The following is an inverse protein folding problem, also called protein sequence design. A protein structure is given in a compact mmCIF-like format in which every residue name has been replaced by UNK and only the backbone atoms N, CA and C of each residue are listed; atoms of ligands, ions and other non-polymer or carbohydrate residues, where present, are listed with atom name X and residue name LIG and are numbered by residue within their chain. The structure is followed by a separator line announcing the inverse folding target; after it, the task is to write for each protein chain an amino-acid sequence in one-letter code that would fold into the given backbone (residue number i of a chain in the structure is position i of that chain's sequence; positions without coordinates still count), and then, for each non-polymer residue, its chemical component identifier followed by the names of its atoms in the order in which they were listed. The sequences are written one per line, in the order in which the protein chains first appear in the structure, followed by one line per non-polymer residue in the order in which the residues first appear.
data_IF_433296412606
#
_entry.id   IF_433296412606
#
_cell.length_a   1.000
_cell.length_b   1.000
_cell.length_c   1.000
_cell.angle_alpha   90.00
_cell.angle_beta   90.00
_cell.angle_gamma   90.00
#
_symmetry.space_group_name_H-M   'P 1'
#
loop_
_entity.id
_entity.type
_entity.pdbx_description
1 polymer ?
#
# COMPACT_ATOMS: atom_id res chain seq x y z
N UNK A 1 58.09 -7.17 9.03
CA UNK A 1 57.41 -8.71 9.78
C UNK A 1 56.24 -8.88 10.59
N UNK A 2 55.29 -9.17 10.00
CA UNK A 2 53.84 -8.94 10.18
C UNK A 2 53.57 -9.67 11.72
N UNK A 3 52.49 -8.89 12.88
CA UNK A 3 52.12 -9.93 13.83
C UNK A 3 50.59 -9.96 13.83
N UNK A 4 50.37 -11.01 12.93
CA UNK A 4 48.76 -11.26 13.50
C UNK A 4 48.54 -11.28 14.59
N UNK A 5 47.48 -10.77 15.27
CA UNK A 5 46.61 -11.13 16.89
C UNK A 5 45.73 -11.71 16.49
N UNK A 6 45.84 -13.06 16.87
CA UNK A 6 44.33 -14.09 16.56
C UNK A 6 43.54 -13.48 18.36
N UNK A 7 41.93 -13.32 17.74
CA UNK A 7 41.39 -13.22 18.84
C UNK A 7 40.54 -13.86 19.14
N UNK A 8 40.33 -14.39 20.35
CA UNK A 8 39.47 -15.58 20.34
C UNK A 8 38.24 -15.77 20.09
N UNK A 9 37.71 -16.48 18.80
CA UNK A 9 36.13 -16.52 18.86
C UNK A 9 35.33 -17.46 20.23
N UNK A 10 35.09 -16.55 20.81
CA UNK A 10 33.75 -17.17 22.07
C UNK A 10 32.74 -18.18 21.23
N UNK A 11 33.23 -19.09 20.82
CA UNK A 11 31.70 -20.00 21.10
C UNK A 11 31.50 -20.58 22.40
N UNK A 12 30.23 -20.37 23.15
CA UNK A 12 29.55 -20.35 23.93
C UNK A 12 28.06 -21.09 24.05
N UNK A 13 27.77 -21.36 24.03
CA UNK A 13 25.92 -21.64 24.21
C UNK A 13 25.62 -21.52 25.37
N UNK A 14 26.01 -20.58 26.23
CA UNK A 14 26.19 -20.61 27.73
C UNK A 14 24.77 -19.05 28.50
N UNK A 15 24.14 -19.30 28.69
CA UNK A 15 23.27 -18.83 29.76
C UNK A 15 23.38 -18.17 30.46
N UNK A 16 23.31 -16.82 30.88
CA UNK A 16 24.50 -15.73 31.94
C UNK A 16 23.73 -16.34 32.97
N UNK A 17 25.23 -16.41 33.43
CA UNK A 17 24.91 -16.65 35.73
C UNK A 17 24.15 -15.65 36.29
N UNK A 18 23.30 -15.95 36.88
CA UNK A 18 22.58 -15.15 37.82
C UNK A 18 23.08 -14.01 38.81
N UNK A 19 24.60 -13.75 38.32
CA UNK A 19 25.31 -12.88 39.42
C UNK A 19 25.47 -11.59 38.06
N UNK A 20 25.43 -11.99 37.08
CA UNK A 20 25.63 -11.23 35.89
C UNK A 20 24.22 -10.43 35.33
N UNK A 21 23.07 -11.20 35.58
CA UNK A 21 21.71 -10.57 35.45
C UNK A 21 21.30 -9.80 35.91
N UNK A 22 22.04 -10.03 37.36
CA UNK A 22 22.06 -8.94 38.88
C UNK A 22 22.47 -7.57 38.27
N UNK A 23 24.33 -8.03 37.62
CA UNK A 23 24.63 -6.59 37.53
C UNK A 23 23.97 -6.26 36.06
N UNK A 24 23.58 -6.48 35.39
CA UNK A 24 23.24 -5.86 34.22
C UNK A 24 21.32 -5.22 34.60
N UNK A 25 20.74 -6.44 35.67
CA UNK A 25 19.74 -5.33 35.80
C UNK A 25 20.12 -4.12 36.86
N UNK A 26 21.25 -3.51 37.73
CA UNK A 26 21.60 -3.29 38.54
C UNK A 26 22.08 -1.58 37.31
N UNK A 27 22.44 -2.27 36.45
CA UNK A 27 22.83 -1.18 35.15
C UNK A 27 21.96 -0.45 34.40
N UNK A 28 20.88 -1.17 34.47
CA UNK A 28 19.46 -0.74 33.65
C UNK A 28 18.76 0.21 34.59
N UNK A 29 18.74 -0.16 35.82
CA UNK A 29 17.70 0.57 37.09
C UNK A 29 18.57 2.42 37.27
N UNK A 30 20.17 1.94 37.37
CA UNK A 30 20.95 2.94 37.06
C UNK A 30 20.58 4.09 35.84
N UNK A 31 20.45 3.70 34.31
CA UNK A 31 20.23 4.19 33.66
C UNK A 31 18.90 5.01 33.21
N UNK A 32 17.70 4.28 33.97
CA UNK A 32 16.14 4.94 34.19
C UNK A 32 16.06 5.63 34.34
N UNK A 33 16.81 6.10 36.10
CA UNK A 33 17.08 7.22 36.52
C UNK A 33 17.20 8.52 36.05
N UNK A 34 18.42 8.65 35.35
CA UNK A 34 18.76 9.39 34.65
C UNK A 34 18.25 9.69 33.49
N UNK A 35 17.37 9.24 32.71
CA UNK A 35 16.40 9.32 31.67
C UNK A 35 15.25 10.20 32.09
N UNK A 36 15.17 10.18 33.29
CA UNK A 36 13.57 10.70 33.45
C UNK A 36 13.76 12.46 33.84
N UNK A 37 14.36 13.04 33.71
CA UNK A 37 14.91 13.82 34.09
C UNK A 37 15.71 15.18 32.91
N UNK A 38 15.77 14.40 31.61
CA UNK A 38 15.86 15.16 30.37
C UNK A 38 14.55 16.21 30.59
N UNK A 39 14.70 16.96 29.74
CA UNK A 39 13.99 18.25 29.36
C UNK A 39 13.01 17.28 28.54
N UNK A 40 11.82 16.76 28.01
CA UNK A 40 11.76 16.40 26.70
C UNK A 40 11.64 17.92 25.51
N UNK A 41 12.71 17.49 24.77
CA UNK A 41 13.03 18.41 23.40
C UNK A 41 11.75 17.81 22.68
N UNK A 42 10.78 19.01 22.68
CA UNK A 42 9.61 18.67 21.70
C UNK A 42 10.00 18.17 20.61
N UNK A 43 9.65 16.33 20.20
CA UNK A 43 9.93 15.89 19.26
C UNK A 43 9.45 16.96 18.07
N UNK A 44 10.88 17.44 17.16
CA UNK A 44 10.27 18.18 16.30
C UNK A 44 9.12 17.56 15.07
N UNK A 45 8.09 17.48 15.75
CA UNK A 45 7.02 16.87 15.11
C UNK A 45 7.44 17.13 13.06
N UNK A 46 8.00 15.97 12.27
CA UNK A 46 8.16 15.97 10.99
C UNK A 46 7.04 16.69 10.52
N UNK A 47 7.49 17.97 9.33
CA UNK A 47 6.55 18.96 9.50
C UNK A 47 5.56 18.15 8.50
N UNK A 48 4.50 18.67 8.25
CA UNK A 48 2.96 18.28 7.60
C UNK A 48 3.21 17.56 6.13
N UNK A 49 3.21 16.81 5.87
CA UNK A 49 3.66 15.98 4.21
C UNK A 49 2.73 16.69 3.63
N UNK A 50 3.20 17.80 2.82
CA UNK A 50 2.11 18.59 1.80
C UNK A 50 1.19 17.39 1.20
N UNK A 51 0.06 17.72 0.99
CA UNK A 51 -0.99 16.62 0.36
C UNK A 51 -0.36 16.33 -0.70
N UNK A 52 -0.55 17.38 -1.92
CA UNK A 52 0.25 16.73 -3.20
C UNK A 52 1.44 15.29 -2.89
N UNK A 53 2.45 15.19 -2.12
CA UNK A 53 3.59 14.73 -1.86
C UNK A 53 2.61 12.95 -1.72
N UNK A 54 2.22 13.06 -0.89
CA UNK A 54 1.18 11.32 -0.65
C UNK A 54 0.52 10.96 -2.20
N UNK A 55 -0.08 12.59 -2.45
CA UNK A 55 -0.44 11.59 -3.75
C UNK A 55 0.48 10.93 -5.22
N UNK A 56 1.54 11.76 -4.62
CA UNK A 56 3.03 11.31 -5.83
C UNK A 56 3.41 10.41 -5.76
N UNK A 57 3.42 9.93 -4.03
CA UNK A 57 4.10 8.56 -3.90
C UNK A 57 3.30 7.72 -4.23
N UNK A 58 1.46 7.56 -3.77
CA UNK A 58 0.87 6.70 -3.91
C UNK A 58 0.60 6.60 -5.75
N UNK A 59 0.58 7.49 -6.73
CA UNK A 59 0.70 7.03 -7.89
C UNK A 59 2.17 6.35 -8.55
N UNK A 60 3.36 6.81 -8.15
CA UNK A 60 4.72 6.28 -8.21
C UNK A 60 4.60 4.91 -8.05
N UNK A 61 3.60 4.35 -6.65
CA UNK A 61 3.42 2.89 -5.99
C UNK A 61 2.54 2.16 -6.63
N UNK A 62 1.68 2.55 -7.31
CA UNK A 62 0.68 1.95 -8.52
C UNK A 62 1.02 1.48 -9.94
N UNK A 63 1.51 2.63 -10.38
CA UNK A 63 2.12 2.71 -11.65
C UNK A 63 3.26 1.54 -11.70
N UNK A 64 4.53 1.18 -10.46
CA UNK A 64 5.14 0.13 -10.40
C UNK A 64 4.66 -1.46 -10.24
N UNK A 65 3.74 -1.60 -9.49
CA UNK A 65 2.84 -2.94 -9.18
C UNK A 65 1.89 -3.26 -10.11
N UNK A 66 1.50 -4.01 -10.46
CA UNK A 66 0.11 -4.81 -11.50
C UNK A 66 -0.62 -5.82 -10.30
N UNK A 67 -0.82 -5.19 -9.31
CA UNK A 67 -1.89 -5.71 -8.11
C UNK A 67 -3.02 -5.28 -8.54
N UNK A 68 -4.35 -5.96 -8.32
CA UNK A 68 -5.31 -5.57 -8.25
C UNK A 68 -5.84 -4.62 -7.20
N UNK A 69 -6.54 -3.77 -7.77
CA UNK A 69 -7.06 -2.49 -6.51
C UNK A 69 -8.10 -2.64 -5.78
N UNK A 70 -9.24 -3.16 -6.41
CA UNK A 70 -10.78 -3.42 -5.92
C UNK A 70 -10.23 -4.85 -5.21
N UNK A 71 -10.92 -5.16 -4.07
CA UNK A 71 -11.24 -6.24 -3.34
C UNK A 71 -12.13 -7.61 -3.87
N UNK A 72 -11.31 -8.35 -3.86
CA UNK A 72 -12.28 -10.15 -5.24
C UNK A 72 -13.62 -10.19 -4.48
N UNK A 73 -13.70 -10.35 -3.34
CA UNK A 73 -15.34 -9.88 -2.67
C UNK A 73 -16.16 -9.41 -2.89
N UNK A 74 -16.33 -8.22 -2.77
CA UNK A 74 -17.03 -6.88 -3.49
C UNK A 74 -17.52 -6.86 -4.85
N UNK A 75 -16.46 -7.31 -5.74
CA UNK A 75 -16.07 -6.96 -7.39
C UNK A 75 -16.86 -8.65 -7.28
N UNK A 76 -16.71 -9.92 -6.84
CA UNK A 76 -17.27 -10.87 -7.12
C UNK A 76 -19.45 -10.58 -6.73
N UNK A 77 -19.57 -9.72 -5.95
CA UNK A 77 -20.44 -9.56 -5.43
C UNK A 77 -21.63 -8.66 -6.66
N UNK A 78 -20.88 -7.75 -7.06
CA UNK A 78 -21.20 -6.65 -8.46
C UNK A 78 -21.76 -8.19 -9.63
N UNK A 79 -20.51 -8.42 -10.12
CA UNK A 79 -20.72 -9.65 -11.17
C UNK A 79 -22.17 -10.26 -11.04
N UNK A 80 -21.98 -11.07 -9.82
CA UNK A 80 -23.19 -11.80 -9.39
C UNK A 80 -24.71 -10.94 -9.89
N UNK A 81 -24.89 -9.91 -9.45
CA UNK A 81 -25.88 -9.23 -9.19
C UNK A 81 -26.14 -8.63 -11.17
N UNK A 82 -25.37 -7.76 -11.53
CA UNK A 82 -25.09 -7.90 -12.99
C UNK A 82 -25.76 -8.81 -13.73
N UNK A 83 -25.03 -10.76 -13.54
CA UNK A 83 -25.96 -11.42 -14.12
C UNK A 83 -27.25 -11.57 -13.84
N UNK A 84 -27.63 -11.65 -12.56
CA UNK A 84 -29.19 -11.70 -11.97
C UNK A 84 -30.16 -10.25 -12.59
N UNK A 85 -29.67 -9.57 -13.06
CA UNK A 85 -30.10 -8.10 -13.73
C UNK A 85 -30.42 -8.93 -15.22
N UNK A 86 -29.36 -9.36 -16.12
CA UNK A 86 -29.54 -9.73 -17.34
C UNK A 86 -30.37 -11.10 -17.66
N UNK A 87 -31.20 -11.67 -16.66
CA UNK A 87 -32.36 -12.56 -16.57
C UNK A 87 -31.66 -13.63 -17.94
N UNK A 88 -30.43 -14.00 -18.10
CA UNK A 88 -30.30 -15.18 -18.28
C UNK A 88 -30.39 -16.24 -16.88
N UNK A 89 -31.98 -16.44 -17.10
CA UNK A 89 -32.20 -17.43 -15.65
C UNK A 89 -31.46 -18.10 -15.78
N UNK A 90 -31.25 -18.03 -14.50
CA UNK A 90 -30.53 -19.45 -13.00
C UNK A 90 -30.45 -18.71 -11.82
N UNK A 91 -31.51 -18.75 -11.04
CA UNK A 91 -31.45 -19.20 -9.65
C UNK A 91 -30.04 -20.35 -9.30
N UNK A 92 -29.20 -20.22 -9.50
CA UNK A 92 -28.10 -21.13 -9.79
C UNK A 92 -26.93 -20.75 -10.23
N UNK A 93 -26.43 -19.93 -11.13
CA UNK A 93 -25.81 -20.31 -12.14
C UNK A 93 -24.15 -19.78 -11.20
N UNK A 94 -23.54 -20.79 -11.33
CA UNK A 94 -21.98 -21.00 -10.61
C UNK A 94 -20.80 -20.01 -11.62
N UNK A 95 -20.02 -19.52 -11.43
CA UNK A 95 -19.01 -18.44 -11.61
C UNK A 95 -17.89 -19.05 -10.85
N UNK A 96 -17.28 -20.17 -12.27
CA UNK A 96 -15.60 -20.09 -12.25
C UNK A 96 -14.90 -18.77 -11.48
N UNK A 97 -13.84 -19.64 -10.53
CA UNK A 97 -13.19 -18.62 -9.91
C UNK A 97 -12.01 -17.72 -10.96
N UNK A 98 -11.75 -18.48 -11.32
CA UNK A 98 -10.64 -18.02 -12.86
C UNK A 98 -11.69 -16.88 -13.74
N UNK A 99 -12.89 -16.94 -13.95
CA UNK A 99 -13.36 -15.97 -14.68
C UNK A 99 -13.83 -14.67 -14.38
N UNK A 100 -14.31 -14.87 -12.50
CA UNK A 100 -14.47 -13.37 -11.82
C UNK A 100 -12.87 -12.60 -11.77
N UNK A 101 -11.66 -14.12 -11.66
CA UNK A 101 -10.22 -13.20 -11.89
C UNK A 101 -10.21 -12.37 -13.18
N UNK A 102 -10.18 -12.99 -14.92
CA UNK A 102 -10.55 -12.43 -15.71
C UNK A 102 -11.49 -10.82 -16.30
N UNK A 103 -12.90 -11.11 -15.82
CA UNK A 103 -13.57 -9.99 -15.58
C UNK A 103 -12.87 -9.26 -14.68
N UNK A 104 -12.11 -9.18 -13.67
CA UNK A 104 -11.63 -8.48 -12.57
C UNK A 104 -10.53 -7.57 -13.51
N UNK A 105 -9.14 -8.27 -13.71
CA UNK A 105 -8.57 -7.71 -14.56
C UNK A 105 -8.49 -6.84 -15.60
N UNK A 106 -10.17 -7.49 -16.74
CA UNK A 106 -10.38 -6.49 -17.57
C UNK A 106 -10.77 -5.24 -17.28
N UNK A 107 -11.90 -5.10 -16.28
CA UNK A 107 -12.43 -4.13 -15.84
C UNK A 107 -11.07 -2.94 -15.09
N UNK A 108 -10.69 -3.43 -14.27
CA UNK A 108 -9.35 -2.77 -13.80
C UNK A 108 -8.46 -2.23 -14.98
N UNK A 109 -8.24 -3.18 -15.89
CA UNK A 109 -7.44 -2.63 -16.68
C UNK A 109 -8.45 -1.24 -17.78
N UNK A 110 -9.53 -1.50 -18.16
CA UNK A 110 -10.45 -0.41 -18.87
C UNK A 110 -10.19 0.50 -18.12
N UNK A 111 -10.21 0.79 -16.47
CA UNK A 111 -11.22 1.89 -15.99
C UNK A 111 -9.63 2.80 -15.60
N UNK A 112 -8.14 1.76 -15.45
CA UNK A 112 -6.97 2.82 -15.88
C UNK A 112 -7.12 3.09 -17.09
N UNK A 113 -7.00 2.61 -18.04
CA UNK A 113 -7.08 3.21 -19.22
C UNK A 113 -7.89 4.59 -19.75
N UNK A 114 -9.19 4.61 -19.12
CA UNK A 114 -10.34 5.47 -19.12
C UNK A 114 -10.01 6.47 -18.29
N UNK A 115 -9.51 5.90 -17.17
CA UNK A 115 -8.59 7.35 -15.92
C UNK A 115 -7.73 8.39 -16.61
N UNK A 116 -6.71 7.77 -17.77
CA UNK A 116 -6.07 7.99 -18.42
C UNK A 116 -5.77 9.53 -19.01
N UNK A 117 -6.65 8.65 -19.81
CA UNK A 117 -7.32 9.43 -20.77
C UNK A 117 -8.46 10.79 -20.20
N UNK A 118 -9.15 10.69 -19.44
CA UNK A 118 -9.76 11.80 -18.37
C UNK A 118 -8.93 12.54 -17.78
N UNK A 119 -7.69 12.39 -17.34
CA UNK A 119 -6.66 13.21 -16.56
C UNK A 119 -5.80 13.80 -17.85
N UNK A 120 -6.04 13.17 -19.42
CA UNK A 120 -5.63 13.98 -20.68
C UNK A 120 -6.36 15.15 -20.69
N UNK A 121 -8.11 14.83 -20.88
CA UNK A 121 -8.59 15.85 -20.77
C UNK A 121 -8.95 17.13 -19.65
N UNK A 122 -8.23 16.32 -18.06
CA UNK A 122 -8.77 17.81 -17.54
C UNK A 122 -7.14 18.67 -17.01
N UNK A 123 -5.90 18.12 -17.66
CA UNK A 123 -5.12 18.79 -18.02
C UNK A 123 -5.07 20.06 -19.28
N UNK A 124 -5.63 19.48 -20.22
CA UNK A 124 -6.28 20.21 -21.33
C UNK A 124 -7.26 21.17 -21.10
N UNK A 125 -8.26 21.38 -20.16
CA UNK A 125 -9.08 22.55 -19.50
C UNK A 125 -8.22 22.65 -18.47
N UNK A 126 -7.21 22.49 -17.99
CA UNK A 126 -6.16 23.41 -17.34
C UNK A 126 -6.67 23.28 -15.85
N UNK A 127 -6.75 21.88 -15.61
CA UNK A 127 -7.17 21.64 -14.28
C UNK A 127 -6.65 20.46 -13.94
N UNK A 128 -6.46 20.20 -12.61
CA UNK A 128 -5.70 19.22 -11.45
C UNK A 128 -6.14 17.92 -11.49
N UNK A 129 -7.48 18.39 -11.20
CA UNK A 129 -8.60 17.41 -11.02
C UNK A 129 -9.83 16.48 -11.76
N UNK A 130 -9.58 15.65 -11.74
CA UNK A 130 -10.54 15.33 -12.74
C UNK A 130 -12.03 15.06 -12.28
N UNK A 131 -13.11 15.67 -13.45
CA UNK A 131 -14.44 15.72 -13.26
C UNK A 131 -15.46 14.83 -14.13
N UNK A 132 -16.43 14.56 -13.76
CA UNK A 132 -17.30 13.99 -14.34
C UNK A 132 -17.34 14.18 -16.55
N UNK A 133 -17.54 15.51 -16.35
CA UNK A 133 -17.26 15.83 -17.89
C UNK A 133 -16.00 15.46 -18.51
N UNK A 134 -14.80 15.23 -17.87
CA UNK A 134 -13.66 14.66 -18.71
C UNK A 134 -14.30 13.23 -18.72
N UNK A 135 -14.95 12.11 -18.27
CA UNK A 135 -15.25 11.04 -18.44
C UNK A 135 -16.48 11.38 -19.66
N UNK A 136 -16.96 12.17 -19.47
CA UNK A 136 -18.04 11.91 -20.72
C UNK A 136 -17.94 12.29 -22.21
N UNK A 137 -16.70 13.34 -21.88
CA UNK A 137 -16.33 13.92 -23.07
C UNK A 137 -15.47 12.61 -23.91
N UNK A 138 -14.34 11.90 -22.91
CA UNK A 138 -14.15 10.71 -23.29
C UNK A 138 -14.05 9.40 -23.95
N UNK A 139 -15.35 9.13 -23.33
CA UNK A 139 -16.24 8.01 -23.57
C UNK A 139 -16.76 8.43 -25.01
N UNK A 140 -17.46 9.52 -25.23
CA UNK A 140 -17.94 9.75 -26.75
C UNK A 140 -17.14 10.10 -27.53
N UNK A 141 -15.72 10.23 -27.50
CA UNK A 141 -14.40 10.31 -28.23
C UNK A 141 -14.44 8.65 -28.38
N UNK A 142 -13.96 8.02 -27.49
CA UNK A 142 -14.06 6.48 -27.44
C UNK A 142 -14.89 5.54 -28.43
N UNK A 143 -16.43 6.07 -28.71
CA UNK A 143 -17.25 5.99 -29.37
C UNK A 143 -18.35 4.73 -28.09
N UNK A 144 -17.42 4.42 -26.53
CA UNK A 144 -17.98 3.86 -26.17
C UNK A 144 -19.36 4.42 -25.08
N UNK A 145 -20.08 3.96 -25.75
CA UNK A 145 -21.97 4.16 -25.47
C UNK A 145 -22.49 5.04 -26.35
#
# INVERSE_FOLDING_TARGET
MARIKQTARKTTNEQPSKQEKRLSEQLKTKRDHHRKNVPQERIKTAAPKHRGSKVLKDIKRYQRGFNLLIPRMPFRRVVRQVMQEMKRGSDGLMIQSLAVDALQEAAEAYLVSLFDDANMAAIHARRVTIMPKDLDIVRRIRREL
#
